data_IF_159514858655
#
_entry.id   IF_159514858655
#
_cell.length_a   1.000
_cell.length_b   1.000
_cell.length_c   1.000
_cell.angle_alpha   90.00
_cell.angle_beta   90.00
_cell.angle_gamma   90.00
#
_symmetry.space_group_name_H-M   'P 1'
#
loop_
_entity.id
_entity.type
_entity.pdbx_description
1 polymer ?
#
# COMPACT_ATOMS: atom_id res chain seq x y z
N UNK A 1 23.60 -2.44 -10.47
CA UNK A 1 23.91 -1.31 -9.72
C UNK A 1 22.37 -0.68 -9.28
N UNK A 2 21.94 -0.65 -8.12
CA UNK A 2 20.67 0.47 -7.70
C UNK A 2 21.14 2.10 -7.89
N UNK A 3 20.39 2.58 -8.63
CA UNK A 3 20.37 3.89 -8.91
C UNK A 3 19.54 4.33 -7.66
N UNK A 4 20.49 5.41 -7.38
CA UNK A 4 19.76 6.24 -6.38
C UNK A 4 19.42 7.86 -6.48
N UNK A 5 18.48 8.17 -6.37
CA UNK A 5 17.91 9.35 -7.03
C UNK A 5 17.65 10.67 -4.81
N UNK A 6 18.11 11.91 -5.62
CA UNK A 6 17.94 12.71 -4.01
C UNK A 6 16.71 13.16 -3.96
N UNK A 7 15.79 13.09 -2.86
CA UNK A 7 14.65 13.61 -2.64
C UNK A 7 14.83 14.82 -1.49
N UNK A 8 14.49 16.00 -1.73
CA UNK A 8 14.71 16.65 -1.21
C UNK A 8 13.13 17.44 -0.32
N UNK A 9 13.47 17.59 0.52
CA UNK A 9 12.04 18.62 1.18
C UNK A 9 12.56 19.25 2.21
N UNK A 10 11.72 20.54 2.38
CA UNK A 10 12.05 21.75 3.06
C UNK A 10 11.10 21.41 4.32
N UNK A 11 11.54 21.43 5.52
CA UNK A 11 10.70 21.19 6.88
C UNK A 11 11.18 22.87 7.22
N UNK A 12 10.76 22.76 8.56
CA UNK A 12 10.93 23.74 9.58
C UNK A 12 12.12 24.08 9.96
N UNK A 13 12.83 25.08 10.88
CA UNK A 13 14.26 24.82 11.39
C UNK A 13 14.10 24.25 12.52
N UNK A 14 13.19 24.46 13.56
CA UNK A 14 12.70 23.33 14.37
C UNK A 14 12.28 21.77 14.52
N UNK A 15 11.73 21.51 13.67
CA UNK A 15 12.04 20.27 13.26
C UNK A 15 12.87 19.35 12.99
N UNK A 16 14.09 20.50 11.97
CA UNK A 16 15.18 19.32 12.31
C UNK A 16 16.17 19.54 13.06
N UNK A 17 15.58 20.30 14.23
CA UNK A 17 16.68 20.30 15.46
C UNK A 17 16.18 19.34 16.33
N UNK A 18 14.43 19.11 16.45
CA UNK A 18 14.27 17.80 17.07
C UNK A 18 14.57 16.67 16.75
N UNK A 19 14.60 16.42 15.05
CA UNK A 19 15.04 15.65 14.82
C UNK A 19 16.73 15.00 14.79
N UNK A 20 17.09 15.70 15.34
CA UNK A 20 18.75 15.67 15.63
C UNK A 20 18.92 15.04 17.27
N UNK A 21 18.00 15.73 17.91
CA UNK A 21 18.00 15.10 19.50
C UNK A 21 17.83 13.53 19.18
N UNK A 22 17.26 12.83 18.41
CA UNK A 22 16.84 11.65 18.22
C UNK A 22 17.58 10.40 17.81
N UNK A 23 18.08 9.66 17.76
CA UNK A 23 19.01 8.89 17.28
C UNK A 23 18.19 7.86 15.99
N UNK A 24 17.51 7.79 15.61
CA UNK A 24 17.27 7.68 14.03
C UNK A 24 17.38 8.05 13.09
N UNK A 25 17.56 6.92 11.97
CA UNK A 25 18.05 6.87 11.04
C UNK A 25 16.76 7.76 10.11
N UNK A 26 17.05 8.89 9.81
CA UNK A 26 15.84 9.26 9.19
C UNK A 26 16.02 9.50 7.70
N UNK A 27 16.83 8.63 6.87
CA UNK A 27 16.75 8.27 5.29
C UNK A 27 15.74 7.09 5.64
N UNK A 28 16.42 5.79 6.26
CA UNK A 28 15.29 4.60 6.26
C UNK A 28 14.00 4.94 6.84
N UNK A 29 13.69 6.41 7.85
CA UNK A 29 12.35 6.09 8.58
C UNK A 29 11.50 7.04 6.98
N UNK A 30 12.29 7.91 6.51
CA UNK A 30 11.21 8.65 5.60
C UNK A 30 11.23 7.49 4.53
N UNK A 31 11.77 7.06 3.83
CA UNK A 31 12.39 6.03 3.16
C UNK A 31 10.64 4.79 3.33
N UNK A 32 10.79 4.17 4.50
CA UNK A 32 9.98 2.82 5.16
C UNK A 32 8.80 3.41 4.82
N UNK A 33 8.38 4.95 5.35
CA UNK A 33 7.30 5.38 5.24
C UNK A 33 6.55 5.63 3.86
N UNK A 34 7.27 6.14 3.30
CA UNK A 34 7.17 6.56 2.01
C UNK A 34 6.60 5.20 1.59
N UNK A 35 7.61 4.19 1.26
CA UNK A 35 6.83 2.78 0.21
C UNK A 35 6.14 2.28 1.18
N UNK A 36 5.32 2.43 2.37
CA UNK A 36 4.25 1.80 2.84
C UNK A 36 3.09 2.67 2.17
N UNK A 37 2.95 4.01 2.40
CA UNK A 37 1.90 4.74 2.17
C UNK A 37 2.08 4.54 0.34
N UNK A 38 2.73 4.44 -0.31
CA UNK A 38 2.57 3.81 -2.00
C UNK A 38 1.82 2.64 -1.72
N UNK A 39 1.93 1.51 -1.51
CA UNK A 39 1.77 0.20 -1.20
C UNK A 39 -0.14 0.15 -0.81
N UNK A 40 0.08 0.99 0.08
CA UNK A 40 -1.89 1.46 0.41
C UNK A 40 -2.45 2.24 -0.68
N UNK A 41 -1.83 3.31 -0.97
CA UNK A 41 -2.56 3.55 -2.71
C UNK A 41 -2.73 2.78 -3.43
N UNK A 42 -1.59 1.96 -3.91
CA UNK A 42 -1.83 0.69 -4.77
C UNK A 42 -3.10 -0.22 -4.54
N UNK A 43 -2.66 -0.54 -3.36
CA UNK A 43 -4.01 -1.07 -2.54
C UNK A 43 -5.34 -0.77 -2.80
N UNK A 44 -5.77 0.86 -2.58
CA UNK A 44 -6.60 1.50 -2.58
C UNK A 44 -6.95 1.74 -4.09
N UNK A 45 -6.42 1.72 -4.96
CA UNK A 45 -6.45 1.58 -6.39
C UNK A 45 -7.22 0.46 -7.09
N UNK A 46 -6.44 -1.01 -6.55
CA UNK A 46 -7.00 -2.42 -7.04
C UNK A 46 -7.99 -2.72 -6.81
N UNK A 47 -8.55 -1.92 -5.30
CA UNK A 47 -10.04 -2.62 -4.86
C UNK A 47 -11.01 -1.41 -5.24
N UNK A 48 -10.77 -0.07 -5.97
CA UNK A 48 -11.31 0.39 -6.52
C UNK A 48 -11.86 -0.14 -7.85
N UNK A 49 -10.41 -0.62 -8.58
CA UNK A 49 -10.78 -0.91 -9.64
C UNK A 49 -11.49 -2.37 -9.89
N UNK A 50 -11.73 -2.92 -8.99
CA UNK A 50 -12.06 -3.95 -8.66
C UNK A 50 -13.89 -3.81 -8.18
N UNK A 51 -14.37 -2.48 -7.71
CA UNK A 51 -15.81 -2.35 -7.44
C UNK A 51 -15.81 -1.73 -8.45
N UNK A 52 -15.39 -1.12 -9.34
CA UNK A 52 -15.81 -0.60 -10.59
C UNK A 52 -16.24 -1.72 -11.81
N UNK A 53 -15.24 -2.66 -11.69
CA UNK A 53 -15.58 -3.84 -12.81
C UNK A 53 -16.91 -4.69 -12.08
N UNK A 54 -16.80 -4.77 -10.87
CA UNK A 54 -18.11 -5.47 -10.27
C UNK A 54 -19.49 -4.34 -10.26
N UNK A 55 -19.68 -3.42 -10.60
CA UNK A 55 -20.39 -2.40 -10.87
C UNK A 55 -21.55 -2.97 -11.74
N UNK A 56 -22.49 -3.05 -11.70
CA UNK A 56 -23.76 -3.86 -11.40
C UNK A 56 -24.15 -5.08 -11.72
N UNK A 57 -22.82 -5.84 -11.02
CA UNK A 57 -23.42 -7.00 -10.74
C UNK A 57 -24.22 -7.85 -10.00
N UNK A 58 -25.09 -8.67 -9.44
CA UNK A 58 -25.76 -8.84 -8.63
C UNK A 58 -24.68 -10.07 -7.60
N UNK A 59 -24.65 -9.84 -6.30
CA UNK A 59 -24.42 -10.96 -5.71
C UNK A 59 -24.76 -12.44 -6.17
N UNK A 60 -23.85 -13.60 -6.35
CA UNK A 60 -24.07 -14.90 -6.29
C UNK A 60 -25.18 -15.25 -4.99
N UNK A 61 -26.43 -15.88 -5.32
CA UNK A 61 -27.10 -16.74 -5.08
C UNK A 61 -26.63 -17.63 -4.30
N UNK A 62 -25.63 -18.12 -4.75
CA UNK A 62 -24.71 -19.56 -3.71
C UNK A 62 -23.37 -18.53 -3.55
N UNK A 63 -22.76 -19.01 -2.00
CA UNK A 63 -21.82 -18.46 -1.54
C UNK A 63 -20.65 -19.09 -1.67
N UNK A 64 -19.58 -17.83 -1.94
CA UNK A 64 -18.18 -18.30 -2.49
C UNK A 64 -17.57 -19.45 -2.11
N UNK A 65 -17.45 -19.99 -0.82
CA UNK A 65 -16.88 -20.94 -0.07
C UNK A 65 -17.14 -22.36 -0.98
N UNK A 66 -18.67 -22.40 -1.54
CA UNK A 66 -19.21 -23.49 -1.90
C UNK A 66 -18.32 -23.98 -3.39
N UNK A 67 -18.18 -23.03 -4.12
CA UNK A 67 -17.74 -22.50 -5.17
C UNK A 67 -16.41 -23.04 -5.62
N UNK A 68 -15.55 -22.23 -4.51
CA UNK A 68 -14.45 -22.43 -4.20
C UNK A 68 -13.53 -23.65 -3.21
N UNK A 69 -14.80 -24.38 -2.76
CA UNK A 69 -14.20 -25.89 -2.33
C UNK A 69 -14.58 -27.01 -3.49
N UNK A 70 -15.33 -26.76 -4.18
CA UNK A 70 -16.05 -27.41 -5.37
C UNK A 70 -14.50 -27.68 -6.82
N UNK A 71 -14.21 -26.33 -6.89
CA UNK A 71 -13.21 -25.84 -7.69
C UNK A 71 -11.76 -26.38 -7.27
N UNK A 72 -11.29 -26.67 -5.98
CA UNK A 72 -10.26 -27.12 -5.22
C UNK A 72 -10.62 -28.84 -5.26
N UNK A 73 -11.46 -29.84 -4.73
CA UNK A 73 -11.56 -30.70 -4.75
C UNK A 73 -11.99 -31.60 -5.99
N UNK A 74 -12.24 -30.79 -7.25
CA UNK A 74 -12.27 -30.93 -8.61
C UNK A 74 -10.88 -31.12 -9.57
N UNK A 75 -9.79 -30.61 -8.69
CA UNK A 75 -8.88 -31.01 -10.03
C UNK A 75 -8.34 -32.46 -9.30
#
# INVERSE_FOLDING_TARGET
MTETVVFSVRISRELRERMKKVGVDWRAEIEKFIEERLKEEEFREAIRSVKEALKGVEPSGEPAWKTIRESREGR
#
